data_IF_841765448299
#
_entry.id   IF_841765448299
#
_cell.length_a   1.000
_cell.length_b   1.000
_cell.length_c   1.000
_cell.angle_alpha   90.00
_cell.angle_beta   90.00
_cell.angle_gamma   90.00
#
_symmetry.space_group_name_H-M   'P 1'
#
loop_
_entity.id
_entity.type
_entity.pdbx_description
1 polymer ?
#
# COMPACT_ATOMS: atom_id res chain seq x y z
N UNK A 1 1.85 -1.81 17.28
CA UNK A 1 3.70 -1.03 17.19
C UNK A 1 4.33 -1.38 18.35
N UNK A 2 4.36 -1.95 19.84
CA UNK A 2 5.93 -1.97 20.65
C UNK A 2 5.90 -3.42 20.66
N UNK A 3 4.69 -4.30 20.47
CA UNK A 3 5.04 -5.52 20.19
C UNK A 3 5.63 -6.33 18.71
N UNK A 4 5.78 -5.45 17.95
CA UNK A 4 6.40 -5.47 16.36
C UNK A 4 7.90 -5.53 17.01
N UNK A 5 8.35 -6.27 16.98
CA UNK A 5 10.06 -6.46 17.76
C UNK A 5 10.90 -6.16 16.90
N UNK A 6 10.68 -6.59 15.56
CA UNK A 6 11.73 -5.99 14.22
C UNK A 6 11.68 -4.66 14.30
N UNK A 7 10.75 -3.69 14.56
CA UNK A 7 10.43 -2.34 14.51
C UNK A 7 11.31 -1.64 15.84
N UNK A 8 10.82 -2.32 16.97
CA UNK A 8 11.38 -1.43 18.44
C UNK A 8 12.65 -1.89 18.69
N UNK A 9 13.38 -3.30 18.52
CA UNK A 9 14.50 -3.95 18.24
C UNK A 9 15.70 -2.85 17.68
N UNK A 10 15.47 -2.55 16.47
CA UNK A 10 16.11 -2.04 14.99
C UNK A 10 16.39 -0.71 15.72
N UNK A 11 14.90 0.32 16.22
CA UNK A 11 15.11 1.42 16.62
C UNK A 11 16.35 1.28 17.92
N UNK A 12 15.93 0.74 19.58
CA UNK A 12 16.98 0.32 20.27
C UNK A 12 18.64 0.07 19.75
N UNK A 13 18.42 -0.99 18.44
CA UNK A 13 19.94 -1.40 18.18
C UNK A 13 20.21 0.21 17.51
N UNK A 14 19.72 0.63 16.62
CA UNK A 14 20.14 2.07 16.34
C UNK A 14 20.62 3.02 17.27
N UNK A 15 19.87 3.30 18.15
CA UNK A 15 19.93 4.51 19.31
C UNK A 15 21.50 3.81 20.06
N UNK A 16 21.27 2.44 20.64
CA UNK A 16 22.72 1.93 21.55
C UNK A 16 23.86 2.07 20.76
N UNK A 17 23.36 1.52 19.52
CA UNK A 17 25.09 1.35 18.84
C UNK A 17 25.58 2.59 18.20
N UNK A 18 24.59 3.80 17.80
CA UNK A 18 24.78 5.20 18.18
C UNK A 18 25.52 5.77 19.29
N UNK A 19 25.73 4.88 20.74
CA UNK A 19 25.42 6.08 21.74
C UNK A 19 26.09 7.64 21.87
N UNK A 20 27.37 7.53 20.87
CA UNK A 20 28.40 8.42 20.60
C UNK A 20 27.54 10.26 20.40
N UNK A 21 26.15 9.08 19.59
CA UNK A 21 25.12 10.96 19.50
C UNK A 21 24.46 11.20 20.40
N UNK A 22 24.09 10.11 21.26
CA UNK A 22 23.17 10.82 22.46
C UNK A 22 23.91 11.00 23.76
N UNK A 23 24.88 10.30 23.98
CA UNK A 23 25.72 10.21 25.39
C UNK A 23 25.95 12.02 25.35
N UNK A 24 25.03 12.42 26.97
CA UNK A 24 25.28 13.90 27.31
C UNK A 24 24.72 15.10 26.33
N UNK A 25 23.91 14.35 25.33
CA UNK A 25 23.02 15.24 24.29
C UNK A 25 21.66 15.57 24.63
N UNK A 26 21.32 16.61 24.44
CA UNK A 26 19.75 17.08 24.37
C UNK A 26 19.33 16.09 23.57
N UNK A 27 17.85 15.85 23.24
CA UNK A 27 17.14 14.71 22.16
C UNK A 27 15.53 15.40 22.32
N UNK A 28 14.69 15.61 21.29
CA UNK A 28 13.75 15.40 21.10
C UNK A 28 12.76 14.48 20.31
N UNK A 29 12.11 13.93 21.04
CA UNK A 29 11.08 12.86 20.62
C UNK A 29 9.94 13.38 19.89
N UNK A 30 9.64 13.16 18.93
CA UNK A 30 8.03 13.76 18.37
C UNK A 30 7.55 12.70 18.10
N UNK A 31 6.29 12.75 18.72
CA UNK A 31 5.23 11.66 18.51
C UNK A 31 5.92 10.65 19.44
N UNK A 32 6.25 10.97 20.81
CA UNK A 32 6.92 10.05 21.70
C UNK A 32 5.83 8.69 22.10
N UNK A 33 4.39 8.98 21.47
CA UNK A 33 3.51 7.99 22.05
C UNK A 33 3.53 7.50 23.75
N UNK A 34 4.32 5.86 24.06
CA UNK A 34 4.29 6.15 25.38
C UNK A 34 5.72 6.50 26.09
N UNK A 35 6.28 7.18 25.07
CA UNK A 35 7.95 7.07 25.15
C UNK A 35 9.24 6.40 25.12
N UNK A 36 8.76 5.14 24.79
CA UNK A 36 10.06 4.27 24.31
C UNK A 36 10.94 4.46 23.69
N UNK A 37 11.11 5.13 22.65
CA UNK A 37 12.01 5.71 22.39
C UNK A 37 12.80 7.07 22.59
N UNK A 38 12.40 7.79 23.85
CA UNK A 38 12.63 8.54 24.94
C UNK A 38 13.86 8.13 26.30
N UNK A 39 13.37 6.82 26.13
CA UNK A 39 14.00 5.60 27.40
C UNK A 39 14.97 4.93 26.10
N UNK A 40 14.89 4.65 25.34
CA UNK A 40 16.13 4.36 24.68
C UNK A 40 17.51 5.42 24.38
N UNK A 41 16.96 6.47 24.35
CA UNK A 41 18.11 7.93 24.19
C UNK A 41 18.21 7.79 25.84
N UNK A 42 17.04 7.70 26.64
CA UNK A 42 18.27 7.47 27.74
C UNK A 42 19.50 6.50 28.52
N UNK A 43 18.88 5.43 27.80
CA UNK A 43 19.56 4.36 27.91
C UNK A 43 21.25 4.49 27.10
N UNK A 44 21.28 5.02 26.25
CA UNK A 44 22.08 5.73 25.32
C UNK A 44 23.25 7.04 26.41
N UNK A 45 22.50 7.51 27.39
CA UNK A 45 23.02 8.81 28.10
C UNK A 45 22.94 10.22 27.59
N UNK A 46 21.57 10.07 27.01
CA UNK A 46 20.88 11.30 26.97
C UNK A 46 21.19 12.31 28.16
N UNK A 47 21.44 13.80 27.90
CA UNK A 47 21.90 14.12 29.01
C UNK A 47 20.10 14.83 29.33
N UNK A 48 19.65 15.31 28.42
CA UNK A 48 17.92 15.67 28.53
C UNK A 48 17.09 15.05 27.20
N UNK A 49 15.78 14.54 27.18
CA UNK A 49 14.68 14.18 26.30
C UNK A 49 13.61 15.13 26.59
N UNK A 50 13.56 15.67 25.75
CA UNK A 50 12.25 16.36 25.28
C UNK A 50 10.92 15.62 24.38
N UNK A 51 9.96 14.79 25.09
CA UNK A 51 9.14 13.92 24.54
C UNK A 51 7.43 14.64 24.08
N UNK A 52 7.51 15.00 22.57
CA UNK A 52 6.23 15.76 22.90
C UNK A 52 5.38 15.04 22.42
N UNK A 53 3.83 14.42 22.83
CA UNK A 53 3.09 13.88 22.42
C UNK A 53 2.04 14.52 22.43
N UNK A 54 1.03 14.60 21.12
CA UNK A 54 -0.23 15.63 21.05
C UNK A 54 -1.58 14.51 21.35
N UNK A 55 -1.78 13.57 21.98
CA UNK A 55 -2.37 12.60 22.40
C UNK A 55 -2.49 12.68 23.76
N UNK A 56 -3.53 11.99 24.39
CA UNK A 56 -3.68 11.64 25.87
C UNK A 56 -2.93 10.21 26.33
N UNK A 57 -1.98 10.03 25.21
CA UNK A 57 -0.84 8.87 25.69
C UNK A 57 0.35 9.54 26.35
N UNK A 58 0.32 10.82 26.50
CA UNK A 58 1.41 11.97 27.43
C UNK A 58 0.82 11.28 28.97
N UNK A 59 0.20 10.77 29.26
CA UNK A 59 -0.42 10.95 30.31
C UNK A 59 0.11 9.74 31.08
N UNK A 60 0.34 8.81 30.48
CA UNK A 60 0.82 7.75 30.29
C UNK A 60 2.20 7.41 30.50
N UNK A 61 2.83 8.21 29.13
CA UNK A 61 4.27 8.22 29.19
C UNK A 61 4.39 8.84 30.32
N UNK A 62 4.54 9.94 31.17
CA UNK A 62 4.75 10.88 32.22
C UNK A 62 4.51 9.65 33.68
N UNK A 63 3.20 8.59 33.44
CA UNK A 63 3.50 7.19 34.31
C UNK A 63 4.95 6.47 34.16
N UNK A 64 4.72 6.21 33.01
CA UNK A 64 6.21 5.52 32.85
C UNK A 64 7.50 6.28 33.21
N UNK A 65 7.60 7.28 32.98
CA UNK A 65 9.33 8.56 33.53
C UNK A 65 9.29 7.96 35.18
N UNK A 66 7.80 8.79 35.64
CA UNK A 66 8.19 8.42 36.75
C UNK A 66 8.10 7.36 37.36
N UNK A 67 7.67 6.18 36.93
CA UNK A 67 7.85 4.88 37.28
C UNK A 67 9.22 4.19 37.52
N UNK A 68 10.26 4.59 36.01
CA UNK A 68 11.32 4.00 35.61
C UNK A 68 12.42 5.22 36.36
N UNK A 69 12.03 6.09 37.52
CA UNK A 69 13.64 6.88 37.89
C UNK A 69 13.74 7.87 36.82
N UNK A 70 12.94 8.01 36.04
CA UNK A 70 13.58 9.08 34.82
C UNK A 70 13.82 10.94 35.02
N UNK A 71 13.02 11.04 35.81
CA UNK A 71 11.95 12.08 35.80
C UNK A 71 13.07 13.92 35.83
N UNK A 72 14.10 13.71 36.32
CA UNK A 72 15.13 14.24 35.82
C UNK A 72 15.60 14.55 34.28
N UNK A 73 15.42 13.73 33.41
CA UNK A 73 15.97 13.47 32.25
C UNK A 73 15.29 13.47 30.69
N UNK A 74 13.87 13.07 31.18
CA UNK A 74 12.61 12.90 30.47
C UNK A 74 11.50 13.64 30.92
N UNK A 75 11.30 14.70 30.01
CA UNK A 75 10.33 15.99 30.20
C UNK A 75 9.35 15.93 29.07
N UNK A 76 7.94 15.09 29.42
CA UNK A 76 6.68 14.74 28.84
C UNK A 76 5.80 16.19 28.60
N UNK A 77 5.95 16.75 27.19
CA UNK A 77 5.12 17.64 26.68
C UNK A 77 4.43 17.68 26.06
N UNK A 78 2.56 17.30 26.43
CA UNK A 78 1.69 17.29 25.65
C UNK A 78 1.52 18.64 24.73
N UNK A 79 1.46 18.25 23.75
CA UNK A 79 0.85 18.85 22.95
C UNK A 79 1.18 18.74 20.87
N UNK A 80 1.06 19.30 20.29
CA UNK A 80 1.61 19.30 18.80
C UNK A 80 2.69 19.79 18.60
N UNK A 81 4.05 19.26 18.15
CA UNK A 81 5.28 19.67 17.80
C UNK A 81 5.30 21.45 17.24
N UNK A 82 4.09 21.15 16.53
CA UNK A 82 3.93 22.63 15.81
C UNK A 82 3.88 24.03 16.77
N UNK A 83 2.64 23.61 17.67
CA UNK A 83 2.40 24.67 18.72
C UNK A 83 3.14 24.90 19.97
N UNK A 84 4.06 23.51 20.50
CA UNK A 84 4.74 23.47 21.96
C UNK A 84 5.98 24.37 21.51
N UNK A 85 6.66 24.93 22.68
CA UNK A 85 7.78 25.65 22.57
C UNK A 85 8.87 24.95 23.51
N UNK A 86 9.96 24.68 23.01
CA UNK A 86 10.94 24.01 23.37
C UNK A 86 11.93 25.11 24.21
N UNK A 87 12.33 25.02 25.82
CA UNK A 87 13.51 26.07 25.95
C UNK A 87 14.83 26.44 26.02
N UNK A 88 14.56 25.40 24.42
CA UNK A 88 16.31 25.44 24.34
C UNK A 88 16.66 24.69 22.90
N UNK A 89 17.42 24.48 22.00
CA UNK A 89 17.67 23.69 20.78
C UNK A 89 18.53 22.63 21.36
N UNK A 90 18.14 21.19 20.67
CA UNK A 90 17.98 19.92 20.26
C UNK A 90 19.58 19.38 19.54
N UNK A 91 20.36 18.57 20.17
CA UNK A 91 21.41 18.34 19.29
C UNK A 91 20.86 16.65 18.49
N UNK A 92 19.90 16.22 18.32
CA UNK A 92 19.43 15.37 17.51
C UNK A 92 17.67 14.67 18.00
N UNK A 93 17.15 15.04 16.81
CA UNK A 93 15.32 14.55 16.75
C UNK A 93 15.28 12.93 16.41
N UNK A 94 14.63 12.47 17.54
CA UNK A 94 14.16 10.96 17.00
C UNK A 94 12.80 10.80 17.17
N UNK A 95 12.16 9.81 16.46
CA UNK A 95 10.77 9.50 15.99
C UNK A 95 10.42 8.31 15.15
N UNK A 96 8.97 7.89 15.21
CA UNK A 96 8.97 6.82 14.42
C UNK A 96 7.73 7.64 13.28
N UNK A 97 8.23 7.94 12.49
CA UNK A 97 6.57 8.78 11.49
C UNK A 97 6.39 8.13 10.53
N UNK A 98 6.83 7.11 9.96
CA UNK A 98 6.86 6.10 8.93
C UNK A 98 5.29 5.66 8.78
N UNK A 99 4.45 6.07 7.83
CA UNK A 99 3.07 5.42 7.46
C UNK A 99 3.16 4.32 6.82
N UNK A 100 2.24 3.66 6.10
CA UNK A 100 1.68 3.05 4.56
C UNK A 100 2.72 3.51 4.27
N UNK A 101 3.50 2.97 2.55
CA UNK A 101 4.41 3.70 1.84
C UNK A 101 5.03 4.79 2.43
N UNK A 102 5.65 4.76 3.44
CA UNK A 102 6.12 5.51 4.41
C UNK A 102 5.56 6.99 4.31
N UNK A 103 4.78 7.69 3.43
CA UNK A 103 4.19 9.05 3.50
C UNK A 103 3.09 9.15 4.34
N UNK A 104 2.18 7.89 4.64
CA UNK A 104 0.83 7.94 4.84
C UNK A 104 0.90 8.46 6.37
N UNK A 105 -0.68 9.04 6.85
CA UNK A 105 -0.78 9.61 8.12
C UNK A 105 -0.02 11.19 8.41
N UNK A 106 0.77 11.46 7.17
CA UNK A 106 1.45 13.06 6.77
C UNK A 106 2.37 13.23 8.39
N UNK A 107 2.42 12.79 9.11
CA UNK A 107 3.27 12.70 10.40
C UNK A 107 5.18 13.26 10.00
N UNK A 108 5.74 12.59 8.49
CA UNK A 108 6.50 13.59 8.13
C UNK A 108 6.78 14.55 8.28
N UNK A 109 6.18 15.70 8.01
CA UNK A 109 5.63 16.66 8.44
C UNK A 109 6.37 17.49 9.15
N UNK A 110 5.45 17.05 10.49
CA UNK A 110 5.67 17.77 11.61
C UNK A 110 7.29 16.87 12.28
N UNK A 111 7.70 16.11 11.86
CA UNK A 111 9.19 15.59 11.52
C UNK A 111 10.20 16.35 11.19
N UNK A 112 9.77 16.72 10.07
CA UNK A 112 10.95 18.04 9.00
C UNK A 112 9.96 19.08 10.15
N UNK A 113 9.22 19.52 10.60
CA UNK A 113 8.54 20.62 11.02
C UNK A 113 9.47 20.66 12.09
N UNK A 114 9.76 20.15 13.45
CA UNK A 114 10.61 20.25 14.53
C UNK A 114 11.92 20.38 13.86
N UNK A 115 12.29 20.23 12.78
CA UNK A 115 13.76 20.45 12.92
C UNK A 115 14.14 22.43 13.05
N UNK A 116 13.13 22.91 13.22
CA UNK A 116 13.03 24.20 13.93
C UNK A 116 13.55 24.57 15.59
N UNK A 117 14.01 23.35 16.17
CA UNK A 117 14.54 22.80 17.21
C UNK A 117 15.68 22.00 17.32
N UNK A 118 16.22 21.69 16.25
CA UNK A 118 17.50 21.29 15.66
C UNK A 118 18.91 22.03 15.32
N UNK A 119 19.67 21.92 16.86
CA UNK A 119 21.21 22.59 16.04
C UNK A 119 21.47 22.80 14.45
N UNK A 120 22.30 23.59 14.03
CA UNK A 120 22.77 23.67 13.37
C UNK A 120 24.11 22.59 12.88
N UNK A 121 23.83 21.43 12.21
CA UNK A 121 24.94 20.30 12.37
C UNK A 121 24.56 19.03 13.18
N UNK A 122 23.45 19.16 13.59
CA UNK A 122 22.36 18.42 14.78
C UNK A 122 21.91 17.15 13.76
N UNK A 123 21.44 16.12 14.29
CA UNK A 123 20.83 14.86 13.29
C UNK A 123 19.72 14.29 13.43
N UNK A 124 19.11 13.63 12.61
CA UNK A 124 17.96 13.14 12.25
C UNK A 124 17.71 11.57 12.74
N UNK A 125 17.29 10.94 13.46
CA UNK A 125 16.71 9.77 13.48
C UNK A 125 15.10 8.91 13.43
N UNK A 126 15.10 8.45 12.06
CA UNK A 126 15.78 8.19 11.23
C UNK A 126 16.44 9.24 10.00
N UNK A 127 17.15 9.07 9.67
CA UNK A 127 18.09 10.14 8.98
C UNK A 127 17.56 10.46 6.82
N UNK A 128 17.36 9.18 6.43
CA UNK A 128 17.00 9.13 5.07
C UNK A 128 15.80 8.34 5.40
N UNK A 129 14.84 8.31 4.34
CA UNK A 129 14.21 7.29 4.01
C UNK A 129 13.63 6.89 2.46
N UNK A 130 14.04 5.44 2.01
CA UNK A 130 14.10 5.21 0.55
C UNK A 130 12.58 4.63 0.18
N UNK A 131 11.89 5.19 -0.88
CA UNK A 131 10.68 4.43 -0.89
C UNK A 131 11.07 3.27 -2.13
N UNK A 132 10.34 2.31 -1.83
CA UNK A 132 10.72 1.30 -3.19
C UNK A 132 9.33 1.17 -3.98
N UNK A 133 9.44 0.96 -5.25
CA UNK A 133 8.67 0.69 -6.28
C UNK A 133 8.86 -0.29 -7.22
N UNK A 134 8.13 -1.81 -7.48
CA UNK A 134 8.23 -2.95 -8.51
C UNK A 134 7.16 -3.15 -9.40
N UNK A 135 6.89 -3.49 -10.55
CA UNK A 135 6.01 -4.18 -11.47
C UNK A 135 5.58 -5.28 -10.84
N UNK A 136 4.18 -5.50 -10.71
CA UNK A 136 4.32 -7.21 -10.42
C UNK A 136 2.86 -7.84 -10.99
N UNK A 137 2.94 -9.59 -11.16
CA UNK A 137 1.73 -9.74 -11.74
C UNK A 137 1.29 -10.59 -10.80
N UNK A 138 0.14 -10.55 -10.57
CA UNK A 138 -0.80 -11.37 -9.90
C UNK A 138 -2.55 -10.95 -10.42
N UNK A 139 -2.76 -12.00 -11.08
CA UNK A 139 -4.17 -12.78 -11.59
C UNK A 139 -4.93 -12.65 -10.40
N UNK A 140 -4.68 -13.37 -9.78
CA UNK A 140 -5.83 -13.61 -8.39
C UNK A 140 -6.48 -12.34 -7.83
N UNK A 141 -5.19 -11.82 -7.16
CA UNK A 141 -5.28 -10.41 -6.80
C UNK A 141 -6.80 -9.18 -7.76
N UNK A 142 -5.97 -9.30 -8.89
CA UNK A 142 -6.87 -8.63 -10.13
C UNK A 142 -7.86 -9.28 -10.25
N UNK A 143 -8.55 -10.50 -9.84
CA UNK A 143 -9.76 -11.05 -10.62
C UNK A 143 -9.93 -11.26 -9.05
N UNK A 144 -9.84 -10.93 -8.06
CA UNK A 144 -10.90 -10.46 -6.85
C UNK A 144 -11.77 -9.65 -6.89
N UNK A 145 -10.90 -8.16 -7.54
CA UNK A 145 -11.68 -7.44 -7.25
C UNK A 145 -13.23 -7.06 -8.24
N UNK A 146 -12.89 -7.76 -9.39
CA UNK A 146 -14.45 -7.95 -10.10
C UNK A 146 -15.20 -8.85 -9.70
N UNK A 147 -14.22 -9.75 -8.83
CA UNK A 147 -15.38 -10.65 -8.66
C UNK A 147 -16.07 -9.90 -7.28
N UNK A 148 -15.90 -9.29 -6.49
CA UNK A 148 -16.25 -8.32 -5.38
C UNK A 148 -17.09 -7.35 -6.42
N UNK A 149 -16.78 -6.50 -7.38
CA UNK A 149 -17.88 -5.77 -8.04
C UNK A 149 -19.12 -6.37 -9.30
N UNK A 150 -18.99 -7.55 -9.09
CA UNK A 150 -19.74 -8.62 -9.84
C UNK A 150 -20.78 -8.78 -8.82
N UNK A 151 -21.21 -7.86 -7.55
CA UNK A 151 -22.16 -8.50 -6.66
C UNK A 151 -23.08 -7.34 -7.32
N UNK A 152 -22.78 -6.23 -7.56
CA UNK A 152 -23.69 -5.14 -8.01
C UNK A 152 -24.45 -5.88 -9.55
N UNK A 153 -23.62 -6.85 -10.33
CA UNK A 153 -23.99 -7.25 -11.54
C UNK A 153 -25.20 -7.71 -11.50
N UNK A 154 -25.96 -7.59 -10.76
CA UNK A 154 -27.28 -8.47 -10.55
C UNK A 154 -28.51 -7.90 -10.62
N UNK A 155 -29.32 -8.51 -12.30
CA UNK A 155 -30.65 -7.69 -12.44
C UNK A 155 -31.56 -7.46 -11.74
N UNK A 156 -31.69 -8.34 -10.33
CA UNK A 156 -32.79 -8.56 -10.31
C UNK A 156 -32.27 -8.68 -7.96
N UNK A 157 -31.38 -8.66 -7.32
CA UNK A 157 -31.08 -8.60 -5.79
C UNK A 157 -32.42 -7.80 -5.11
N UNK A 158 -33.07 -8.39 -4.16
CA UNK A 158 -34.41 -8.83 -3.92
C UNK A 158 -35.23 -7.88 -4.38
N UNK A 159 -35.80 -7.95 -5.86
CA UNK A 159 -36.22 -7.49 -6.92
C UNK A 159 -35.73 -6.41 -7.35
N UNK A 160 -35.09 -5.93 -7.49
CA UNK A 160 -33.79 -4.60 -7.86
C UNK A 160 -32.67 -4.71 -8.36
N UNK A 161 -32.81 -3.88 -9.82
CA UNK A 161 -31.49 -3.77 -10.77
C UNK A 161 -30.65 -3.13 -10.17
N UNK A 162 -28.90 -3.63 -10.29
CA UNK A 162 -27.53 -2.93 -9.17
C UNK A 162 -27.00 -2.73 -10.62
N UNK A 163 -27.21 -3.19 -11.54
CA UNK A 163 -25.93 -3.71 -12.49
C UNK A 163 -25.48 -2.25 -13.02
N UNK A 164 -26.11 -1.23 -12.75
CA UNK A 164 -25.97 0.26 -13.22
C UNK A 164 -24.67 0.93 -12.27
N UNK A 165 -24.28 0.35 -11.12
CA UNK A 165 -23.63 0.77 -10.28
C UNK A 165 -22.05 -0.14 -10.75
N UNK A 166 -22.74 -1.27 -11.50
CA UNK A 166 -21.12 -1.50 -11.33
C UNK A 166 -19.80 -1.20 -11.57
N UNK A 167 -20.02 -0.23 -12.61
CA UNK A 167 -18.88 0.42 -13.45
C UNK A 167 -17.95 1.45 -11.74
N UNK A 168 -18.85 1.56 -11.48
CA UNK A 168 -18.65 2.63 -10.04
C UNK A 168 -17.85 1.84 -8.88
N UNK A 169 -18.20 0.98 -8.46
CA UNK A 169 -18.07 -0.36 -7.96
C UNK A 169 -16.53 -0.79 -8.41
N UNK A 170 -16.46 -1.56 -9.52
CA UNK A 170 -14.80 -1.57 -10.15
C UNK A 170 -14.07 -0.16 -9.70
N UNK A 171 -14.38 0.87 -10.39
CA UNK A 171 -13.84 2.22 -9.95
C UNK A 171 -13.46 2.33 -8.38
N UNK A 172 -14.34 1.90 -7.78
CA UNK A 172 -14.30 2.13 -5.96
C UNK A 172 -13.15 1.35 -5.47
N UNK A 173 -12.90 -0.44 -6.06
CA UNK A 173 -12.74 -1.14 -5.50
C UNK A 173 -11.03 -1.01 -6.17
N UNK A 174 -10.61 -0.50 -6.98
CA UNK A 174 -9.09 -0.81 -8.20
C UNK A 174 -8.65 0.83 -7.57
N UNK A 175 -9.74 1.66 -6.56
CA UNK A 175 -9.07 2.83 -6.04
C UNK A 175 -8.45 2.96 -4.71
N UNK A 176 -8.24 1.53 -4.18
CA UNK A 176 -8.20 1.22 -2.79
C UNK A 176 -6.42 -0.09 -2.86
N UNK A 177 -5.67 0.88 -2.08
CA UNK A 177 -4.08 0.21 -2.53
C UNK A 177 -4.46 -1.14 -0.89
N UNK A 178 -3.81 -1.70 -1.76
CA UNK A 178 -4.14 -3.27 -1.09
C UNK A 178 -2.97 -3.39 -0.18
N UNK A 179 -2.60 -3.43 0.92
CA UNK A 179 -2.30 -4.08 1.96
C UNK A 179 -1.80 -5.32 2.53
N UNK A 180 -0.78 -5.89 1.92
CA UNK A 180 -0.91 -7.34 2.51
C UNK A 180 0.98 -8.00 2.26
N UNK A 181 1.48 -8.67 2.21
CA UNK A 181 2.56 -9.71 1.77
C UNK A 181 2.33 -10.49 1.13
N UNK A 182 3.81 -10.29 -0.33
CA UNK A 182 3.81 -11.11 -0.91
C UNK A 182 4.84 -12.20 -1.51
N UNK A 183 4.56 -13.08 -2.37
CA UNK A 183 6.19 -13.78 -2.65
C UNK A 183 7.13 -13.01 -3.54
N UNK A 184 8.11 -12.62 -3.54
CA UNK A 184 9.17 -11.84 -4.30
C UNK A 184 9.03 -12.08 -5.82
N UNK A 185 9.00 -13.39 -5.98
CA UNK A 185 8.65 -13.94 -7.54
C UNK A 185 7.40 -13.36 -8.26
N UNK A 186 6.48 -12.56 -7.34
CA UNK A 186 5.51 -11.75 -8.78
C UNK A 186 6.16 -10.71 -9.25
N UNK A 187 7.36 -10.33 -8.83
CA UNK A 187 8.16 -9.25 -9.04
C UNK A 187 8.51 -9.50 -10.60
N UNK A 188 8.48 -8.40 -11.44
CA UNK A 188 8.50 -8.62 -12.80
C UNK A 188 9.92 -7.94 -13.47
N UNK A 189 10.27 -6.95 -12.15
CA UNK A 189 11.35 -5.81 -12.75
C UNK A 189 12.19 -5.62 -11.43
N UNK A 190 13.18 -5.13 -11.59
CA UNK A 190 13.88 -4.54 -10.26
C UNK A 190 13.49 -3.11 -9.85
N UNK A 191 13.18 -2.75 -8.17
CA UNK A 191 12.57 -1.90 -7.82
C UNK A 191 13.26 -0.30 -8.11
N UNK A 192 12.85 0.02 -8.59
CA UNK A 192 13.50 1.70 -8.34
C UNK A 192 13.06 2.60 -7.32
N UNK A 193 14.13 2.95 -6.42
CA UNK A 193 13.93 3.89 -5.24
C UNK A 193 14.07 5.52 -5.57
N UNK A 194 13.08 5.72 -4.59
CA UNK A 194 13.15 7.23 -4.20
C UNK A 194 13.56 7.55 -3.14
N UNK A 195 14.59 8.84 -2.68
CA UNK A 195 15.15 8.81 -1.48
C UNK A 195 14.69 10.06 -1.17
N UNK A 196 14.07 10.41 0.15
CA UNK A 196 14.03 11.66 0.96
C UNK A 196 14.98 11.64 1.92
N UNK A 197 15.59 12.86 2.47
CA UNK A 197 16.65 12.98 3.22
C UNK A 197 15.77 13.91 4.09
N UNK A 198 15.79 13.59 5.25
CA UNK A 198 15.01 14.31 6.31
C UNK A 198 16.17 15.37 6.95
N UNK A 199 16.95 15.39 6.52
CA UNK A 199 18.06 16.64 7.13
C UNK A 199 17.77 17.55 5.99
N UNK A 200 17.71 17.60 4.81
CA UNK A 200 17.85 18.65 3.80
C UNK A 200 16.62 18.66 3.56
N UNK A 201 15.51 17.98 3.20
CA UNK A 201 14.07 18.24 2.84
C UNK A 201 12.78 19.06 3.97
N UNK A 202 12.41 19.74 3.38
CA UNK A 202 11.57 21.06 3.77
C UNK A 202 9.84 20.48 3.89
N UNK A 203 9.34 20.90 4.90
CA UNK A 203 7.66 20.16 4.57
C UNK A 203 7.08 20.47 3.59
N UNK A 204 7.76 21.94 3.15
CA UNK A 204 7.14 22.18 1.68
C UNK A 204 7.34 21.32 0.41
N UNK A 205 7.66 20.75 0.60
CA UNK A 205 8.32 19.53 -0.53
C UNK A 205 7.48 17.66 -0.24
N UNK A 206 7.37 18.00 1.06
CA UNK A 206 6.00 16.98 0.78
C UNK A 206 4.94 17.34 0.84
N UNK A 207 4.23 18.46 1.10
CA UNK A 207 3.40 19.50 0.66
C UNK A 207 3.23 21.10 0.44
N UNK A 208 2.48 21.39 -1.01
CA UNK A 208 2.01 22.73 -1.15
C UNK A 208 0.50 22.81 -1.73
N UNK A 209 0.43 22.86 -1.17
CA UNK A 209 -0.90 23.73 -1.30
C UNK A 209 -0.76 25.48 -1.44
N UNK A 210 -0.86 25.62 -2.66
CA UNK A 210 -1.17 27.08 -2.67
C UNK A 210 -2.36 27.51 -3.43
N UNK A 211 -2.96 28.25 -2.78
CA UNK A 211 -4.32 29.06 -3.53
C UNK A 211 -4.22 29.04 -4.95
N UNK A 212 -4.80 28.87 -5.64
CA UNK A 212 -4.70 29.39 -6.99
C UNK A 212 -4.72 30.64 -7.13
N UNK A 213 -4.06 31.39 -7.50
CA UNK A 213 -3.70 33.08 -8.01
C UNK A 213 -5.62 33.09 -8.42
N UNK A 214 -5.88 34.49 -8.15
CA UNK A 214 -7.20 34.84 -8.12
C UNK A 214 -6.55 35.10 -9.90
N UNK A 215 -7.30 34.10 -10.85
CA UNK A 215 -7.47 34.68 -12.22
C UNK A 215 -7.88 36.51 -12.59
N UNK A 216 -6.97 37.56 -12.40
CA UNK A 216 -7.31 38.94 -12.45
C UNK A 216 -7.54 38.93 -14.23
N UNK A 217 -9.14 39.10 -14.42
CA UNK A 217 -9.58 39.53 -15.45
C UNK A 217 -9.02 40.41 -15.70
N UNK A 218 -8.31 40.95 -16.69
CA UNK A 218 -7.67 42.63 -17.29
C UNK A 218 -8.72 42.55 -18.49
N UNK A 219 -10.22 42.92 -18.37
CA UNK A 219 -10.78 43.19 -19.48
C UNK A 219 -10.14 44.46 -19.87
N UNK A 220 -9.52 44.22 -21.47
CA UNK A 220 -9.14 44.85 -22.75
C UNK A 220 -10.63 46.09 -23.20
N UNK A 221 -10.21 46.87 -22.44
CA UNK A 221 -10.87 48.23 -23.12
C UNK A 221 -11.09 47.91 -24.87
N UNK A 222 -12.34 48.12 -25.05
CA UNK A 222 -12.84 47.84 -26.60
C UNK A 222 -12.90 49.56 -26.69
N UNK A 223 -11.97 50.22 -27.69
CA UNK A 223 -12.14 51.49 -28.17
C UNK A 223 -13.09 51.31 -29.39
N UNK A 224 -14.16 51.67 -28.95
CA UNK A 224 -15.22 52.42 -30.23
C UNK A 224 -14.56 53.26 -31.39
N UNK A 225 -14.97 52.71 -32.20
CA UNK A 225 -14.42 53.18 -33.59
C UNK A 225 -15.76 53.61 -34.23
N UNK A 226 -15.72 54.88 -34.01
CA UNK A 226 -17.42 55.70 -34.89
C UNK A 226 -16.86 55.95 -36.60
N UNK A 227 -17.44 55.82 -37.71
CA UNK A 227 -17.35 56.38 -38.67
C UNK A 227 -17.37 57.56 -38.88
N UNK A 228 -16.89 58.11 -39.90
CA UNK A 228 -17.21 59.18 -40.81
C UNK A 228 -15.62 59.39 -42.16
N UNK A 229 -16.46 59.69 -43.32
CA UNK A 229 -15.95 59.64 -44.48
C UNK A 229 -14.91 60.65 -45.08
N UNK A 230 -14.62 60.26 -46.33
CA UNK A 230 -14.07 61.11 -47.58
C UNK A 230 -12.66 61.92 -47.97
N UNK A 231 -11.89 61.37 -48.68
CA UNK A 231 -11.85 60.98 -49.82
C UNK A 231 -10.74 61.26 -50.62
N UNK A 232 -9.73 60.96 -51.56
CA UNK A 232 -9.05 61.22 -52.61
C UNK A 232 -7.90 62.01 -52.48
N UNK A 233 -7.02 61.61 -52.43
CA UNK A 233 -5.93 61.06 -54.11
C UNK A 233 -4.49 61.22 -54.23
N UNK A 234 -3.85 60.70 -54.99
CA UNK A 234 -2.78 60.24 -55.52
C UNK A 234 -1.46 60.51 -55.29
N UNK A 235 -0.16 59.98 -55.39
CA UNK A 235 1.35 59.93 -56.08
C UNK A 235 2.10 60.58 -54.97
N UNK A 236 3.07 59.71 -54.67
CA UNK A 236 4.40 60.54 -53.92
C UNK A 236 5.80 60.05 -53.96
N UNK A 237 6.55 59.29 -54.57
CA UNK A 237 7.51 58.57 -54.29
C UNK A 237 8.67 59.64 -53.94
N UNK A 238 9.17 59.28 -52.56
CA UNK A 238 11.13 59.55 -52.41
C UNK A 238 11.36 59.09 -50.92
N UNK A 239 12.77 58.69 -51.24
CA UNK A 239 13.87 58.02 -50.69
C UNK A 239 13.62 58.03 -49.09
N UNK A 240 14.40 57.00 -48.58
CA UNK A 240 15.14 56.64 -47.64
C UNK A 240 16.45 57.80 -47.10
N UNK A 241 16.20 58.04 -45.93
CA UNK A 241 18.18 57.86 -45.01
C UNK A 241 17.64 56.95 -43.81
N UNK A 242 18.84 56.29 -43.87
CA UNK A 242 19.33 56.08 -42.35
C UNK A 242 20.16 57.31 -41.83
N UNK A 243 19.73 57.47 -39.71
CA UNK A 243 21.12 56.66 -39.31
C UNK A 243 20.46 56.06 -38.07
N UNK A 244 21.67 55.38 -37.84
CA UNK A 244 22.35 54.88 -36.07
C UNK A 244 21.54 55.64 -35.38
N UNK A 245 20.80 54.88 -33.92
CA UNK A 245 20.79 54.84 -32.95
C UNK A 245 20.21 53.89 -32.58
N UNK A 246 21.09 53.31 -31.80
CA UNK A 246 21.33 52.01 -31.07
C UNK A 246 20.11 51.97 -29.73
N UNK A 247 19.08 51.06 -29.59
CA UNK A 247 18.03 51.08 -28.69
C UNK A 247 18.11 49.43 -28.37
N UNK A 248 19.02 49.10 -27.44
CA UNK A 248 18.21 47.51 -26.85
C UNK A 248 17.36 47.86 -26.08
N UNK A 249 15.95 46.86 -26.45
CA UNK A 249 15.00 46.59 -25.34
C UNK A 249 15.24 45.90 -24.39
N UNK A 250 15.25 46.85 -23.29
CA UNK A 250 14.95 46.12 -22.22
C UNK A 250 13.84 46.11 -21.77
N UNK A 251 13.21 44.89 -21.83
CA UNK A 251 11.89 44.17 -21.34
C UNK A 251 12.39 43.22 -20.34
N UNK A 252 12.92 43.41 -19.06
CA UNK A 252 12.81 42.62 -18.63
C UNK A 252 11.44 41.92 -17.91
N UNK A 253 11.00 41.11 -18.53
CA UNK A 253 9.90 40.20 -18.24
C UNK A 253 10.07 40.05 -16.75
N UNK A 254 9.45 39.78 -15.55
CA UNK A 254 9.37 38.98 -14.41
C UNK A 254 8.97 38.26 -14.82
N UNK A 255 9.95 36.94 -14.46
CA UNK A 255 9.67 35.62 -14.42
C UNK A 255 8.69 34.93 -13.82
N UNK A 256 6.92 35.44 -13.83
CA UNK A 256 6.08 34.80 -13.69
C UNK A 256 6.60 33.36 -13.07
N UNK A 257 7.30 32.89 -12.13
CA UNK A 257 7.82 31.24 -11.18
C UNK A 257 6.27 31.05 -11.12
N UNK A 258 5.20 30.42 -12.04
CA UNK A 258 4.33 29.55 -11.86
C UNK A 258 4.58 28.33 -11.16
N UNK A 259 4.75 28.60 -9.75
CA UNK A 259 5.43 27.74 -9.14
C UNK A 259 4.64 26.32 -9.08
N UNK A 260 4.60 25.36 -9.95
CA UNK A 260 3.96 23.91 -9.73
C UNK A 260 3.70 23.59 -8.50
N UNK A 261 2.18 23.27 -7.60
CA UNK A 261 2.35 22.48 -6.24
C UNK A 261 3.13 21.79 -6.48
N UNK A 262 3.89 21.94 -5.07
CA UNK A 262 5.12 20.45 -4.65
C UNK A 262 4.36 19.24 -4.09
N UNK A 263 4.80 18.11 -5.27
CA UNK A 263 4.20 17.01 -5.03
C UNK A 263 5.22 15.74 -4.85
N UNK A 264 5.63 14.96 -4.53
CA UNK A 264 5.79 13.94 -4.85
C UNK A 264 5.99 13.18 -5.93
N UNK A 265 6.99 13.37 -7.04
CA UNK A 265 6.82 12.90 -8.31
C UNK A 265 7.68 11.87 -7.88
N UNK A 266 7.72 10.77 -8.28
CA UNK A 266 8.80 9.51 -8.52
C UNK A 266 8.38 9.52 -10.30
N UNK A 267 9.41 9.61 -10.61
CA UNK A 267 9.45 9.07 -12.35
C UNK A 267 10.27 7.37 -12.08
N UNK A 268 9.72 6.79 -13.26
CA UNK A 268 10.08 5.37 -12.48
C UNK A 268 10.82 4.83 -14.43
N UNK A 269 11.46 4.03 -14.61
CA UNK A 269 11.83 3.32 -15.60
C UNK A 269 12.48 1.82 -15.77
N UNK A 270 11.54 0.92 -16.21
CA UNK A 270 11.64 -0.43 -15.47
C UNK A 270 12.05 -1.65 -16.54
N UNK A 271 13.48 -2.11 -16.83
CA UNK A 271 13.40 -2.92 -17.78
C UNK A 271 13.23 -4.49 -17.07
N UNK A 272 12.53 -4.79 -17.92
CA UNK A 272 11.17 -6.02 -17.10
C UNK A 272 12.30 -7.35 -17.44
N UNK A 273 12.39 -7.96 -16.42
CA UNK A 273 13.42 -9.19 -16.40
C UNK A 273 12.27 -10.36 -16.90
N UNK A 274 10.96 -10.07 -17.18
CA UNK A 274 9.90 -11.29 -16.99
C UNK A 274 8.93 -10.70 -18.32
N UNK A 275 8.14 -11.76 -18.81
CA UNK A 275 7.48 -11.65 -19.91
C UNK A 275 5.97 -11.98 -18.93
N UNK A 276 4.82 -10.97 -19.46
CA UNK A 276 3.61 -11.20 -18.63
C UNK A 276 2.60 -9.81 -18.46
N UNK A 277 1.91 -10.19 -17.73
CA UNK A 277 0.66 -9.20 -17.22
C UNK A 277 1.26 -8.31 -16.25
N UNK A 278 1.62 -6.76 -16.32
CA UNK A 278 1.72 -6.06 -15.71
C UNK A 278 0.22 -5.93 -15.06
N UNK A 279 -0.46 -6.08 -13.76
CA UNK A 279 -1.23 -6.23 -12.98
C UNK A 279 -1.44 -4.55 -11.86
N UNK A 280 -0.23 -3.97 -11.84
CA UNK A 280 0.06 -3.05 -10.97
C UNK A 280 1.63 -2.57 -10.57
N UNK A 281 1.69 -1.61 -9.90
CA UNK A 281 2.93 -1.58 -9.05
C UNK A 281 2.62 -1.70 -7.11
N UNK A 282 3.98 -2.78 -6.58
CA UNK A 282 4.25 -2.91 -5.30
C UNK A 282 5.15 -1.84 -4.64
N UNK A 283 5.42 -1.34 -3.59
CA UNK A 283 5.28 -0.41 -2.62
C UNK A 283 5.99 -0.93 -1.62
N UNK A 284 7.38 -0.68 -0.97
CA UNK A 284 7.55 -0.97 -0.08
C UNK A 284 8.83 0.41 0.80
N UNK A 285 8.94 0.65 2.05
CA UNK A 285 10.38 1.51 2.60
C UNK A 285 11.01 0.88 2.88
N UNK A 286 12.32 1.79 3.15
CA UNK A 286 13.23 1.52 4.19
C UNK A 286 13.77 2.76 4.76
N UNK A 287 14.07 2.74 5.81
CA UNK A 287 14.39 3.49 6.95
C UNK A 287 15.88 3.40 7.48
N UNK A 288 17.00 4.62 6.94
CA UNK A 288 18.62 4.03 7.60
C UNK A 288 18.43 5.67 8.73
N UNK A 289 19.57 5.17 9.77
CA UNK A 289 19.81 5.74 11.27
C UNK A 289 21.05 6.22 10.72
N UNK A 290 21.14 7.30 9.65
CA UNK A 290 23.03 7.57 9.80
C UNK A 290 23.63 8.05 11.12
N UNK A 291 23.98 7.12 11.50
CA UNK A 291 24.92 7.85 13.12
C UNK A 291 26.22 8.06 12.63
N UNK A 292 26.76 8.69 13.89
CA UNK A 292 28.39 8.68 13.95
C UNK A 292 29.34 7.47 14.00
N UNK A 293 28.87 6.68 14.46
CA UNK A 293 29.23 5.18 14.31
C UNK A 293 29.00 3.99 13.47
N UNK A 294 27.93 4.12 13.01
CA UNK A 294 27.54 3.36 12.14
C UNK A 294 25.94 3.52 10.98
N UNK A 295 25.51 3.31 10.09
CA UNK A 295 24.19 2.82 9.89
C UNK A 295 23.46 2.43 10.12
N UNK A 296 22.48 2.12 10.43
CA UNK A 296 21.42 0.82 11.20
C UNK A 296 20.04 0.99 9.86
N UNK A 297 19.60 0.04 9.50
CA UNK A 297 18.30 -0.10 8.64
C UNK A 297 17.37 -0.75 9.08
N UNK A 298 16.15 0.17 9.05
CA UNK A 298 14.79 -0.35 9.01
C UNK A 298 14.20 -0.86 8.01
N UNK A 299 13.98 -1.87 7.37
CA UNK A 299 13.54 -2.26 5.98
C UNK A 299 12.37 -3.18 6.34
N UNK A 300 11.37 -2.77 5.72
CA UNK A 300 9.91 -3.17 4.93
C UNK A 300 9.60 -4.18 3.67
N UNK A 301 10.96 -4.35 2.85
CA UNK A 301 11.41 -5.26 1.59
C UNK A 301 10.32 -6.48 1.77
N UNK A 302 9.53 -6.68 1.01
CA UNK A 302 9.32 -8.44 0.80
C UNK A 302 10.42 -9.33 1.05
N UNK A 303 11.77 -9.23 1.00
CA UNK A 303 12.67 -9.91 1.42
C UNK A 303 12.99 -10.21 2.32
N UNK A 304 12.50 -9.14 3.35
CA UNK A 304 13.08 -9.00 4.77
C UNK A 304 11.66 -9.84 5.51
N UNK A 305 11.58 -9.75 7.30
CA UNK A 305 10.84 -10.35 8.09
C UNK A 305 9.92 -9.57 8.40
N UNK A 306 8.76 -10.07 8.16
CA UNK A 306 7.26 -9.34 7.85
C UNK A 306 7.74 -8.17 9.53
N UNK A 307 6.77 -6.77 8.81
CA UNK A 307 6.38 -6.17 9.93
C UNK A 307 4.86 -5.43 9.71
N UNK A 308 4.84 -4.71 10.83
CA UNK A 308 2.50 -4.25 11.06
C UNK A 308 2.92 -3.27 9.41
N UNK A 309 3.55 -2.86 8.94
CA UNK A 309 2.95 -2.10 7.77
C UNK A 309 3.07 -2.87 6.49
N UNK A 310 2.88 -4.24 6.39
CA UNK A 310 3.04 -5.11 5.03
C UNK A 310 3.72 -4.26 4.19
N UNK A 311 3.44 -4.53 3.16
CA UNK A 311 3.79 -3.89 1.58
C UNK A 311 2.08 -3.78 0.86
N UNK A 312 2.53 -2.37 0.14
CA UNK A 312 1.25 -1.81 -0.62
C UNK A 312 1.13 -2.19 -1.77
N UNK A 313 0.63 -2.41 -2.69
CA UNK A 313 -0.20 -3.11 -3.96
C UNK A 313 -1.33 -2.05 -4.66
N UNK A 314 -0.79 -1.37 -5.73
CA UNK A 314 -1.78 -0.35 -6.36
C UNK A 314 -1.90 -0.73 -7.87
N UNK A 315 -3.44 -1.60 -7.90
CA UNK A 315 -3.45 -2.12 -9.11
C UNK A 315 -3.42 -1.07 -10.58
N UNK A 316 -3.66 -1.61 -11.56
CA UNK A 316 -4.05 -0.83 -12.91
C UNK A 316 -5.46 -0.94 -13.26
N UNK A 317 -6.48 -0.26 -13.46
CA UNK A 317 -7.18 -0.59 -13.80
C UNK A 317 -7.42 -1.64 -15.19
N UNK A 318 -6.23 -1.47 -15.84
CA UNK A 318 -6.32 -2.39 -17.16
C UNK A 318 -4.70 -2.72 -17.16
N UNK A 319 -4.32 -4.02 -17.20
CA UNK A 319 -3.20 -4.52 -17.11
C UNK A 319 -2.40 -4.38 -18.25
N UNK A 320 -1.18 -4.12 -18.52
CA UNK A 320 -0.24 -4.09 -19.44
C UNK A 320 0.80 -5.05 -19.60
N UNK A 321 0.73 -5.48 -21.16
CA UNK A 321 1.29 -6.81 -21.05
C UNK A 321 2.86 -6.33 -21.51
N UNK A 322 3.63 -6.62 -20.84
CA UNK A 322 5.27 -6.38 -21.61
C UNK A 322 6.12 -7.94 -21.53
N UNK A 323 6.68 -7.88 -22.72
CA UNK A 323 7.87 -8.68 -23.10
C UNK A 323 9.35 -8.92 -22.08
N UNK A 324 10.10 -9.52 -21.82
CA UNK A 324 10.80 -9.31 -21.13
C UNK A 324 12.21 -8.69 -21.44
N UNK A 325 13.01 -7.73 -21.07
CA UNK A 325 13.59 -6.75 -22.29
C UNK A 325 13.13 -5.61 -22.68
N UNK A 326 11.46 -5.52 -22.15
CA UNK A 326 11.09 -3.96 -22.93
C UNK A 326 11.13 -3.30 -21.67
N UNK A 327 10.79 -1.86 -21.66
CA UNK A 327 10.76 -0.97 -20.53
C UNK A 327 9.67 -0.38 -20.01
N UNK A 328 9.44 -0.46 -18.89
CA UNK A 328 8.04 0.04 -18.37
C UNK A 328 8.08 1.20 -17.77
N UNK A 329 7.62 2.43 -18.21
CA UNK A 329 8.12 3.96 -18.02
C UNK A 329 6.71 4.90 -17.45
N UNK A 330 7.38 5.83 -16.55
CA UNK A 330 5.92 6.28 -15.64
C UNK A 330 6.29 7.25 -14.79
N UNK A 331 5.31 7.80 -13.90
CA UNK A 331 5.40 8.41 -12.49
C UNK A 331 4.54 8.00 -12.36
N UNK A 332 5.12 8.30 -10.94
CA UNK A 332 3.58 8.07 -9.50
C UNK A 332 3.74 9.73 -8.74
N UNK A 333 2.87 9.81 -8.65
CA UNK A 333 2.79 11.14 -8.04
C UNK A 333 1.84 11.27 -6.84
N UNK A 334 2.61 11.71 -5.66
CA UNK A 334 1.52 11.17 -4.57
C UNK A 334 0.91 12.91 -3.91
N UNK A 335 -0.40 13.10 -4.30
CA UNK A 335 -0.72 14.46 -3.59
C UNK A 335 -1.50 14.54 -2.55
N UNK A 336 -0.83 15.94 -1.79
CA UNK A 336 -1.66 15.76 -0.25
C UNK A 336 -3.10 16.08 0.10
N UNK A 337 -3.82 15.33 0.46
CA UNK A 337 -5.09 15.67 1.01
C UNK A 337 -5.23 16.13 2.16
N UNK A 338 -6.58 16.40 2.30
CA UNK A 338 -6.64 17.13 3.69
C UNK A 338 -7.23 16.48 4.56
N UNK A 339 -7.48 14.77 4.34
CA UNK A 339 -8.03 13.92 5.27
C UNK A 339 -6.45 13.32 6.12
N UNK A 340 -5.32 13.95 6.23
CA UNK A 340 -3.91 13.02 6.83
C UNK A 340 -3.57 11.96 5.77
N UNK A 341 -3.78 12.09 4.32
CA UNK A 341 -3.00 11.32 3.71
C UNK A 341 -2.76 11.76 2.16
N UNK A 342 -3.05 10.87 0.77
CA UNK A 342 -2.02 11.12 -0.15
C UNK A 342 -3.36 10.41 -1.25
N UNK A 343 -3.42 11.10 -2.50
CA UNK A 343 -3.88 11.03 -3.28
C UNK A 343 -3.13 10.22 -4.60
N UNK A 344 -3.02 8.88 -5.01
CA UNK A 344 -2.01 8.18 -5.18
C UNK A 344 -2.38 8.48 -7.42
N UNK A 345 -1.75 9.26 -8.03
CA UNK A 345 -1.79 8.88 -9.36
C UNK A 345 -0.58 8.59 -9.81
N UNK A 346 -1.08 7.10 -10.64
CA UNK A 346 0.22 6.13 -11.15
C UNK A 346 -0.43 6.39 -12.07
N UNK A 347 0.71 6.82 -13.31
CA UNK A 347 0.71 6.67 -15.18
C UNK A 347 1.62 5.53 -15.04
N UNK A 348 1.16 4.63 -16.05
CA UNK A 348 2.42 3.50 -16.80
C UNK A 348 2.38 3.27 -18.19
N UNK A 349 3.50 3.17 -19.02
CA UNK A 349 3.34 2.82 -20.30
C UNK A 349 4.81 1.74 -20.72
N UNK A 350 4.14 0.45 -21.66
CA UNK A 350 4.99 0.03 -22.26
C UNK A 350 5.81 0.84 -23.65
N UNK A 351 6.86 0.85 -23.41
CA UNK A 351 7.79 1.96 -24.74
C UNK A 351 7.63 1.21 -25.49
N UNK A 352 7.96 -0.16 -26.01
CA UNK A 352 7.77 -0.71 -27.21
C UNK A 352 6.54 -0.73 -28.05
N UNK A 353 5.44 -0.78 -26.94
CA UNK A 353 3.92 -1.04 -28.01
C UNK A 353 3.03 0.32 -27.63
N UNK A 354 3.50 1.33 -27.01
CA UNK A 354 2.88 2.41 -26.55
C UNK A 354 1.67 1.99 -25.57
N UNK A 355 1.57 1.08 -24.87
CA UNK A 355 0.01 0.46 -24.48
C UNK A 355 0.22 0.87 -23.15
N UNK A 356 -0.56 2.11 -22.60
CA UNK A 356 -0.69 2.86 -21.20
C UNK A 356 -1.92 2.45 -20.33
N UNK A 357 -1.77 2.52 -19.35
CA UNK A 357 -2.67 1.97 -18.04
C UNK A 357 -2.13 3.27 -16.98
N UNK A 358 -3.08 3.66 -16.55
CA UNK A 358 -3.00 4.88 -15.19
C UNK A 358 -4.24 4.74 -14.14
N UNK A 359 -3.67 4.77 -13.08
CA UNK A 359 -4.92 4.56 -11.66
C UNK A 359 -5.02 5.82 -11.02
N UNK A 360 -5.81 6.28 -10.46
CA UNK A 360 -5.81 6.97 -9.09
C UNK A 360 -6.61 6.10 -7.74
N UNK A 361 -5.90 5.97 -6.78
CA UNK A 361 -5.96 5.53 -5.64
C UNK A 361 -6.09 6.66 -4.22
N UNK A 362 -6.97 6.26 -3.10
CA UNK A 362 -6.88 6.80 -2.10
C UNK A 362 -6.24 5.92 -0.99
N UNK A 363 -5.00 6.42 -0.36
CA UNK A 363 -4.12 5.98 0.98
C UNK A 363 -4.77 5.76 1.63
N UNK A 364 -6.26 6.96 2.11
CA UNK A 364 -6.66 7.03 3.34
C UNK A 364 -7.99 5.60 3.78
N UNK A 365 -8.46 4.86 2.28
CA UNK A 365 -9.01 3.73 2.56
C UNK A 365 -8.26 2.51 1.51
N UNK A 366 -6.85 2.16 2.59
CA UNK A 366 -6.93 1.20 2.07
C UNK A 366 -7.43 -0.34 2.48
N UNK A 367 -7.43 -1.30 1.37
CA UNK A 367 -7.99 -2.87 2.00
C UNK A 367 -6.58 -3.90 2.21
N UNK A 368 -7.22 -4.41 3.71
CA UNK A 368 -6.40 -5.16 4.29
C UNK A 368 -6.99 -6.77 3.81
N UNK A 369 -5.88 -7.39 3.00
CA UNK A 369 -5.76 -8.50 2.90
C UNK A 369 -4.79 -9.48 3.51
N UNK A 370 -4.64 -9.13 4.22
CA UNK A 370 -3.03 -9.99 5.22
C UNK A 370 -4.86 -10.90 5.65
N UNK A 371 -4.32 -13.00 5.46
CA UNK A 371 -5.36 -13.37 6.59
C UNK A 371 -3.77 -14.73 6.53
N UNK A 372 -2.29 -14.32 7.12
CA UNK A 372 -1.80 -15.30 7.90
C UNK A 372 -1.10 -16.70 6.96
N UNK A 373 -1.98 -16.58 5.53
CA UNK A 373 -1.64 -17.68 5.01
C UNK A 373 -0.12 -17.29 3.80
N UNK A 374 0.53 -18.20 4.04
CA UNK A 374 2.01 -18.10 3.36
C UNK A 374 1.59 -17.84 1.66
N UNK A 375 2.09 -16.62 1.06
CA UNK A 375 1.81 -16.16 -0.36
C UNK A 375 1.91 -17.16 -1.38
N UNK A 376 1.37 -17.54 -2.15
CA UNK A 376 2.01 -18.38 -3.42
C UNK A 376 2.96 -17.53 -4.39
N UNK A 377 3.90 -18.38 -4.77
CA UNK A 377 4.26 -17.93 -6.04
C UNK A 377 4.10 -17.79 -7.22
N UNK A 378 4.07 -17.33 -8.77
CA UNK A 378 3.36 -17.28 -10.05
C UNK A 378 3.07 -18.59 -10.30
N UNK A 379 2.17 -18.85 -10.56
CA UNK A 379 1.89 -20.18 -11.49
C UNK A 379 3.00 -21.08 -12.67
N UNK A 380 3.56 -21.99 -12.48
CA UNK A 380 4.68 -22.83 -12.79
C UNK A 380 5.95 -22.45 -12.41
N UNK A 381 6.24 -21.82 -10.94
CA UNK A 381 7.09 -21.26 -10.27
C UNK A 381 7.64 -22.63 -9.37
N UNK A 382 6.78 -23.38 -9.18
CA UNK A 382 6.82 -24.52 -8.33
C UNK A 382 7.73 -25.48 -8.78
N UNK A 383 9.03 -25.89 -7.84
CA UNK A 383 9.87 -26.76 -8.16
C UNK A 383 9.37 -28.30 -6.80
N UNK A 384 8.36 -28.18 -6.47
CA UNK A 384 7.92 -29.47 -5.55
C UNK A 384 6.07 -29.97 -6.65
N UNK A 385 6.45 -31.28 -6.41
CA UNK A 385 4.34 -31.24 -7.06
C UNK A 385 3.55 -30.72 -6.01
N UNK A 386 2.54 -30.23 -5.87
CA UNK A 386 1.37 -29.95 -4.89
C UNK A 386 1.37 -31.22 -4.02
N UNK A 387 1.27 -32.13 -4.24
CA UNK A 387 1.18 -33.55 -3.97
C UNK A 387 2.46 -33.76 -3.13
N UNK A 388 3.94 -33.23 -3.00
CA UNK A 388 4.58 -33.20 -2.31
C UNK A 388 5.03 -32.18 -1.61
N UNK A 389 4.38 -31.29 -1.36
CA UNK A 389 4.05 -30.09 -0.30
C UNK A 389 3.17 -30.76 0.63
N UNK A 390 2.11 -31.47 -0.21
CA UNK A 390 0.99 -32.06 1.20
C UNK A 390 1.21 -33.14 1.57
N UNK A 391 2.43 -33.77 1.10
CA UNK A 391 3.41 -34.59 2.23
C UNK A 391 4.22 -34.34 3.37
N UNK A 392 4.60 -32.87 2.72
CA UNK A 392 6.14 -32.59 3.38
C UNK A 392 5.07 -31.42 5.10
N UNK A 393 3.91 -31.17 4.77
CA UNK A 393 3.51 -30.50 5.76
C UNK A 393 2.26 -31.14 6.47
N UNK A 394 2.74 -32.64 6.58
CA UNK A 394 1.98 -33.77 6.75
C UNK A 394 2.40 -34.22 8.01
N UNK A 395 2.98 -33.52 8.66
CA UNK A 395 3.72 -34.11 9.90
C UNK A 395 3.03 -33.83 10.97
N UNK A 396 1.67 -34.20 11.13
CA UNK A 396 0.37 -34.41 12.41
C UNK A 396 -0.65 -35.21 12.07
N UNK A 397 -0.52 -36.13 11.14
CA UNK A 397 -2.07 -36.48 10.40
C UNK A 397 -1.82 -38.37 11.25
N UNK A 398 -2.78 -37.92 12.25
CA UNK A 398 -2.82 -39.30 13.20
C UNK A 398 -3.75 -40.32 12.23
N UNK A 399 -2.83 -41.62 11.77
CA UNK A 399 -3.92 -42.36 10.74
C UNK A 399 -4.58 -43.14 11.62
N UNK A 400 -5.89 -43.14 12.78
CA UNK A 400 -6.45 -43.76 13.64
C UNK A 400 -7.86 -43.17 13.63
N UNK A 401 -8.09 -41.63 13.03
CA UNK A 401 -9.43 -41.26 12.49
C UNK A 401 -9.27 -41.21 11.31
N UNK A 402 -10.28 -41.91 10.38
CA UNK A 402 -10.71 -41.63 9.28
C UNK A 402 -11.24 -40.47 8.81
N UNK A 403 -10.61 -39.74 7.83
CA UNK A 403 -11.17 -38.12 7.23
C UNK A 403 -12.29 -38.72 6.27
N UNK A 404 -13.61 -37.83 6.68
CA UNK A 404 -15.17 -37.83 5.98
C UNK A 404 -14.51 -37.25 5.02
N UNK A 405 -14.38 -36.69 3.48
CA UNK A 405 -14.42 -36.09 2.88
C UNK A 405 -15.74 -35.51 2.34
N UNK A 406 -16.00 -34.69 2.00
CA UNK A 406 -17.30 -33.86 2.24
C UNK A 406 -17.24 -33.97 0.58
N UNK A 407 -18.53 -34.86 -0.15
CA UNK A 407 -18.79 -34.56 -1.47
C UNK A 407 -18.38 -36.12 -2.15
N UNK A 408 -17.94 -37.07 -1.54
CA UNK A 408 -17.83 -38.51 -2.23
C UNK A 408 -19.55 -39.74 -1.61
N UNK A 409 -20.11 -40.19 -2.61
CA UNK A 409 -20.55 -41.32 -2.21
C UNK A 409 -20.52 -42.17 -1.63
N UNK A 410 -20.81 -42.92 -0.30
CA UNK A 410 -20.21 -44.02 0.52
C UNK A 410 -19.62 -45.15 -0.17
N UNK A 411 -18.32 -44.99 -0.27
CA UNK A 411 -18.07 -46.61 -1.27
C UNK A 411 -17.55 -47.88 -0.17
N UNK A 412 -17.41 -48.57 -0.27
CA UNK A 412 -17.90 -49.98 0.51
C UNK A 412 -16.32 -49.83 1.28
N UNK A 413 -17.10 -50.21 2.70
CA UNK A 413 -15.95 -50.69 3.76
C UNK A 413 -14.46 -51.31 3.40
N UNK A 414 -13.52 -51.50 3.05
CA UNK A 414 -12.52 -52.91 2.70
C UNK A 414 -11.79 -53.17 4.24
N UNK A 415 -12.59 -53.20 5.09
CA UNK A 415 -11.88 -54.15 5.96
C UNK A 415 -12.23 -55.80 6.29
N UNK A 416 -12.49 -56.22 4.99
CA UNK A 416 -12.34 -57.60 5.22
C UNK A 416 -11.19 -58.20 4.25
N UNK A 417 -10.15 -57.50 3.95
CA UNK A 417 -8.71 -58.42 3.53
C UNK A 417 -7.66 -58.46 4.22
N UNK A 418 -7.46 -58.09 5.47
CA UNK A 418 -6.41 -58.61 6.52
C UNK A 418 -6.91 -59.35 7.02
N UNK A 419 -7.34 -60.65 6.86
CA UNK A 419 -7.21 -62.03 7.47
C UNK A 419 -7.27 -62.99 6.48
N UNK A 420 -5.95 -63.66 6.13
CA UNK A 420 -5.44 -64.48 5.98
C UNK A 420 -4.48 -64.73 4.37
N UNK A 421 -3.40 -65.60 5.00
CA UNK A 421 -2.76 -66.59 4.73
C UNK A 421 -1.73 -65.96 3.26
N UNK A 422 -0.36 -66.05 3.32
CA UNK A 422 0.79 -66.47 2.55
C UNK A 422 0.32 -66.69 0.72
N UNK A 423 0.51 -65.21 0.10
CA UNK A 423 0.89 -66.04 -1.18
C UNK A 423 0.86 -64.70 -2.05
N UNK A 424 1.94 -63.57 -2.40
CA UNK A 424 2.46 -62.59 -3.59
C UNK A 424 1.85 -63.15 -4.72
N UNK A 425 0.88 -62.89 -5.49
CA UNK A 425 1.09 -62.87 -6.69
C UNK A 425 0.45 -61.66 -7.87
N UNK A 426 1.65 -61.09 -8.12
CA UNK A 426 1.60 -60.24 -9.58
C UNK A 426 0.45 -60.39 -10.32
N UNK A 427 -0.47 -60.06 -10.75
CA UNK A 427 -1.45 -59.92 -12.44
C UNK A 427 -1.87 -58.71 -12.68
N UNK A 428 -0.65 -57.86 -13.72
CA UNK A 428 -1.25 -56.60 -14.61
C UNK A 428 -2.30 -57.87 -16.03
N UNK A 429 -3.70 -57.94 -15.96
CA UNK A 429 -4.33 -58.29 -17.06
C UNK A 429 -5.45 -57.28 -16.93
N UNK A 430 -5.73 -56.55 -18.29
CA UNK A 430 -7.05 -55.74 -18.47
C UNK A 430 -8.17 -57.01 -19.36
N UNK A 431 -9.11 -57.69 -18.54
CA UNK A 431 -10.20 -58.30 -19.66
C UNK A 431 -10.88 -57.38 -20.58
N UNK A 432 -10.43 -57.66 -21.87
CA UNK A 432 -11.00 -57.51 -22.79
C UNK A 432 -12.23 -58.71 -23.25
N UNK A 433 -13.84 -58.39 -23.24
CA UNK A 433 -14.74 -58.42 -24.11
C UNK A 433 -15.04 -60.13 -24.10
N UNK A 434 -16.67 -60.32 -23.98
CA UNK A 434 -17.74 -60.80 -25.21
C UNK A 434 -18.43 -61.60 -24.53
N UNK A 435 -19.87 -61.21 -25.32
CA UNK A 435 -20.90 -61.91 -26.08
C UNK A 435 -21.41 -62.76 -24.82
N UNK A 436 -23.09 -62.59 -24.43
CA UNK A 436 -23.88 -63.30 -24.24
C UNK A 436 -25.12 -62.72 -24.53
N UNK A 437 -26.64 -63.34 -25.83
CA UNK A 437 -27.73 -62.79 -25.74
C UNK A 437 -28.53 -63.80 -25.50
N UNK A 438 -29.79 -62.85 -24.89
CA UNK A 438 -31.24 -63.60 -24.91
C UNK A 438 -31.55 -62.21 -24.11
N UNK A 439 -33.05 -61.72 -24.97
CA UNK A 439 -34.18 -62.26 -25.55
C UNK A 439 -35.58 -61.68 -25.66
N UNK A 440 -36.25 -60.95 -25.69
CA UNK A 440 -37.43 -60.30 -25.10
C UNK A 440 -38.96 -61.39 -25.45
N UNK A 441 -39.71 -60.62 -24.85
CA UNK A 441 -41.50 -60.62 -24.85
C UNK A 441 -42.22 -60.66 -24.01
N UNK A 442 -42.85 -59.73 -23.80
CA UNK A 442 -44.36 -59.32 -22.66
C UNK A 442 -44.83 -60.03 -21.67
N UNK A 443 -45.39 -59.07 -20.84
CA UNK A 443 -46.89 -58.43 -21.22
C UNK A 443 -47.02 -58.12 -19.46
N UNK A 444 -48.35 -57.76 -19.66
CA UNK A 444 -49.03 -56.56 -18.62
C UNK A 444 -49.37 -57.17 -17.16
N UNK A 445 -49.01 -56.10 -15.70
CA UNK A 445 -50.49 -55.88 -15.11
C UNK A 445 -49.51 -54.75 -14.46
N UNK A 446 -50.74 -53.78 -14.21
CA UNK A 446 -50.70 -52.08 -13.69
C UNK A 446 -50.73 -52.30 -12.27
N UNK A 447 -50.46 -51.34 -11.22
CA UNK A 447 -50.78 -50.95 -9.97
C UNK A 447 -50.13 -49.53 -10.01
N UNK A 448 -51.72 -48.89 -9.74
CA UNK A 448 -51.69 -47.24 -9.37
C UNK A 448 -50.52 -46.77 -8.20
N UNK A 449 -49.76 -45.99 -7.88
CA UNK A 449 -49.59 -45.15 -6.54
C UNK A 449 -49.30 -44.01 -7.36
N UNK A 450 -50.29 -43.11 -6.18
CA UNK A 450 -50.29 -41.46 -6.22
C UNK A 450 -49.54 -40.70 -6.31
N UNK A 451 -49.61 -39.27 -6.70
CA UNK A 451 -48.71 -37.86 -7.07
C UNK A 451 -48.72 -37.54 -5.62
N UNK A 452 -47.96 -37.50 -4.84
CA UNK A 452 -47.77 -36.81 -3.57
C UNK A 452 -46.31 -35.77 -3.77
N UNK A 453 -46.24 -34.68 -4.42
CA UNK A 453 -44.92 -34.26 -4.79
C UNK A 453 -45.01 -33.04 -3.39
N UNK A 454 -44.30 -33.85 -2.34
CA UNK A 454 -43.68 -33.45 -1.20
C UNK A 454 -42.17 -33.34 -1.10
N UNK A 455 -41.30 -32.79 -1.75
CA UNK A 455 -40.07 -32.44 -2.23
C UNK A 455 -39.83 -31.45 -0.67
N UNK A 456 -39.19 -32.54 -0.16
CA UNK A 456 -38.39 -32.05 1.08
C UNK A 456 -37.21 -31.51 0.64
N UNK A 457 -36.97 -29.48 0.89
CA UNK A 457 -35.87 -29.21 0.52
C UNK A 457 -34.90 -29.12 1.70
N UNK A 458 -33.87 -30.58 1.77
CA UNK A 458 -32.53 -30.57 2.46
C UNK A 458 -31.82 -29.60 2.21
N UNK A 459 -32.16 -28.22 2.89
CA UNK A 459 -30.43 -27.20 3.05
C UNK A 459 -30.31 -26.70 4.11
N UNK A 460 -29.29 -26.52 4.50
CA UNK A 460 -29.12 -25.99 5.95
C UNK A 460 -29.29 -24.55 5.54
N UNK A 461 -30.76 -24.45 6.66
CA UNK A 461 -31.64 -23.02 7.30
C UNK A 461 -29.87 -22.23 7.74
N UNK A 462 -29.99 -20.91 7.25
CA UNK A 462 -29.34 -20.03 7.73
C UNK A 462 -30.28 -19.43 8.77
N UNK A 463 -29.64 -19.90 10.22
CA UNK A 463 -30.13 -19.36 11.48
C UNK A 463 -29.84 -17.84 11.46
N UNK A 464 -30.60 -16.94 11.30
CA UNK A 464 -30.44 -15.55 11.86
C UNK A 464 -30.91 -15.47 13.25
N UNK A 465 -29.76 -14.78 14.17
CA UNK A 465 -30.07 -14.31 15.50
C UNK A 465 -29.65 -15.95 16.66
N UNK A 466 -28.83 -15.96 17.76
CA UNK A 466 -28.66 -15.30 18.79
C UNK A 466 -27.85 -15.43 19.42
N UNK A 467 -26.95 -14.67 20.45
CA UNK A 467 -26.56 -13.42 20.80
C UNK A 467 -25.12 -13.90 21.19
N UNK A 468 -23.98 -13.22 20.74
CA UNK A 468 -22.53 -12.75 21.25
C UNK A 468 -22.92 -11.81 22.47
N UNK A 469 -22.25 -12.49 23.34
CA UNK A 469 -22.06 -11.95 24.51
C UNK A 469 -20.80 -10.42 24.71
N UNK A 470 -20.92 -9.38 24.84
CA UNK A 470 -19.88 -7.70 24.69
C UNK A 470 -19.29 -8.20 25.90
N UNK A 471 -18.07 -8.17 25.48
CA UNK A 471 -17.01 -7.42 26.86
C UNK A 471 -16.95 -6.12 26.55
N UNK A 472 -17.56 -5.36 27.35
CA UNK A 472 -17.55 -3.69 27.34
C UNK A 472 -16.05 -3.24 27.35
N UNK A 473 -15.62 -2.64 26.48
CA UNK A 473 -14.39 -1.33 26.44
C UNK A 473 -14.88 -1.00 25.33
N UNK A 474 -15.13 -0.01 25.50
CA UNK A 474 -15.55 0.84 24.24
C UNK A 474 -15.61 2.54 24.76
N UNK A 475 -14.90 3.20 24.99
CA UNK A 475 -14.63 4.69 25.11
C UNK A 475 -15.01 4.91 24.13
N UNK A 476 -16.00 5.91 23.99
CA UNK A 476 -16.98 6.84 22.77
C UNK A 476 -15.78 7.91 22.86
N UNK A 477 -15.15 8.61 21.55
CA UNK A 477 -14.92 9.33 21.27
C UNK A 477 -16.23 10.46 20.44
N UNK A 478 -16.97 11.18 21.38
CA UNK A 478 -17.61 11.97 20.99
C UNK A 478 -17.14 13.56 20.62
N UNK A 479 -17.57 14.23 19.80
CA UNK A 479 -17.19 15.70 19.71
C UNK A 479 -15.53 16.49 19.95
#
# INVERSE_FOLDING_TARGET
MMQDYVRTGTYQRAILQNHTDFKDKIVLDVGCGSGILSFFAAQAGARKIYAVEASTMAQHAEVLVKSNHLTERIIVIPGKVEEVSLPEQVDIIISEPMGYMLFNERMLESYLHAKKYLRPGGNMFPTIGDVHLAPFTDEQLYMEQFTKANFWYQPSFHGVDLSALRGAAVDEYFRQPVVDTFDIRILMAKSVKYTVNFLEAKEGDLHRYQPLCPFSWVTTGSHRHSTVQVGRTRSGTLHLPTPLLSWQPLFSFPSNHCLLPSRIEIPFKFHMLHSGLVHGLAFWFDVAFIGSIMTVWLSTAPTEPLTHWYQVRCLFQSPLFAKAGDTLSGTCLLIANKRQSYDISIVAQVDQTGSKSSNLLDLKNPFFRYTGTTPSPPPGSHYTSPSENMWNTGSTYNLSSGMAVAGMPTAYDLSSVIAGGSSVGHNNLIPLGSSGAQGSSGSSSSAHYAVNSQFTMGGPAISMASPMSIPTNTMHYGS
#
